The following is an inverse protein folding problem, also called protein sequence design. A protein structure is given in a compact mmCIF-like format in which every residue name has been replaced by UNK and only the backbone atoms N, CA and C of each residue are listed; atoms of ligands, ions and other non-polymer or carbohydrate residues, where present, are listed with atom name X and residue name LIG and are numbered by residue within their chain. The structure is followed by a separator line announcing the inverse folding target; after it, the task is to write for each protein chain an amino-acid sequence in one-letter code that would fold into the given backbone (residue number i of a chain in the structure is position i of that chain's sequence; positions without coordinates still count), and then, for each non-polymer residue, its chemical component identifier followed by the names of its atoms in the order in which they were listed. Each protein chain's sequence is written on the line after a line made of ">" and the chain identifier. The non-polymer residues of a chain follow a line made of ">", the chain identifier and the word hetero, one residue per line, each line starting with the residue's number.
data_IF_993122421944
#
_entry.id   IF_993122421944
#
_cell.length_a   1.000
_cell.length_b   1.000
_cell.length_c   1.000
_cell.angle_alpha   90.00
_cell.angle_beta   90.00
_cell.angle_gamma   90.00
#
_symmetry.space_group_name_H-M   'P 1'
#
loop_
_entity.id
_entity.type
_entity.pdbx_description
1 polymer ?
#
# COMPACT_ATOMS: atom_id res chain seq x y z
N UNK A 1 -35.07 -9.45 -24.35
CA UNK A 1 -33.07 -10.52 -24.06
C UNK A 1 -32.49 -9.39 -24.14
N UNK A 2 -32.18 -8.76 -25.52
CA UNK A 2 -31.29 -7.68 -25.87
C UNK A 2 -30.88 -6.59 -24.75
N UNK A 3 -31.63 -6.32 -23.94
CA UNK A 3 -31.31 -5.19 -22.89
C UNK A 3 -30.88 -6.07 -21.64
N UNK A 4 -31.30 -7.29 -21.37
CA UNK A 4 -30.90 -8.09 -20.09
C UNK A 4 -29.28 -8.29 -20.39
N UNK A 5 -28.78 -8.89 -21.71
CA UNK A 5 -27.47 -9.34 -21.82
C UNK A 5 -26.67 -7.73 -21.58
N UNK A 6 -27.24 -6.84 -21.99
CA UNK A 6 -26.31 -5.42 -21.84
C UNK A 6 -25.77 -5.19 -20.57
N UNK A 7 -26.57 -5.62 -19.42
CA UNK A 7 -26.98 -4.82 -17.84
C UNK A 7 -25.72 -5.94 -17.23
N UNK A 8 -25.81 -7.33 -17.63
CA UNK A 8 -24.67 -8.27 -17.05
C UNK A 8 -23.59 -8.07 -17.66
N UNK A 9 -23.08 -7.45 -18.33
CA UNK A 9 -21.65 -7.38 -19.04
C UNK A 9 -21.01 -6.01 -18.43
N UNK A 10 -22.17 -5.00 -17.86
CA UNK A 10 -20.96 -4.01 -17.32
C UNK A 10 -21.08 -4.17 -15.65
N UNK A 11 -21.49 -4.84 -15.22
CA UNK A 11 -21.56 -5.61 -13.68
C UNK A 11 -19.83 -6.36 -13.69
N UNK A 12 -19.51 -7.20 -14.77
CA UNK A 12 -18.71 -7.97 -14.66
C UNK A 12 -17.16 -7.12 -14.69
N UNK A 13 -17.13 -5.98 -15.13
CA UNK A 13 -15.80 -5.05 -15.60
C UNK A 13 -15.88 -4.17 -14.08
N UNK A 14 -16.60 -4.16 -13.28
CA UNK A 14 -16.54 -3.65 -11.63
C UNK A 14 -15.70 -4.65 -10.61
N UNK A 15 -16.01 -5.59 -11.40
CA UNK A 15 -15.53 -7.07 -10.07
C UNK A 15 -14.26 -7.05 -10.13
N UNK A 16 -13.84 -6.55 -11.54
CA UNK A 16 -12.09 -6.84 -11.87
C UNK A 16 -11.59 -5.25 -11.81
N UNK A 17 -12.01 -4.88 -11.23
CA UNK A 17 -11.43 -3.25 -11.33
C UNK A 17 -10.56 -3.26 -9.84
N UNK A 18 -11.44 -3.52 -8.75
CA UNK A 18 -11.17 -3.55 -7.19
C UNK A 18 -10.02 -4.36 -6.76
N UNK A 19 -9.58 -5.47 -7.66
CA UNK A 19 -8.64 -6.26 -7.69
C UNK A 19 -7.36 -5.51 -8.02
N UNK A 20 -7.58 -4.77 -8.78
CA UNK A 20 -5.91 -4.26 -9.48
C UNK A 20 -5.68 -2.61 -8.28
N UNK A 21 -6.62 -2.29 -8.03
CA UNK A 21 -6.03 -1.11 -6.87
C UNK A 21 -5.70 -1.74 -5.69
N UNK A 22 -6.02 -2.80 -5.22
CA UNK A 22 -5.62 -3.67 -3.87
C UNK A 22 -4.30 -3.90 -4.14
N UNK A 23 -3.58 -4.63 -5.50
CA UNK A 23 -2.60 -4.76 -5.95
C UNK A 23 -1.35 -4.04 -5.93
N UNK A 24 -1.98 -2.53 -6.12
CA UNK A 24 -0.72 -1.41 -6.25
C UNK A 24 -0.35 -1.03 -4.76
N UNK A 25 -1.59 -1.33 -3.46
CA UNK A 25 -1.23 -0.29 -2.70
C UNK A 25 0.00 -0.75 -2.08
N UNK A 26 0.56 -1.76 -1.67
CA UNK A 26 1.41 -1.99 -0.34
C UNK A 26 2.76 -1.29 -1.09
N UNK A 27 3.40 -1.31 -2.62
CA UNK A 27 4.03 -1.13 -4.00
C UNK A 27 3.99 0.69 -3.75
N UNK A 28 2.65 1.41 -3.69
CA UNK A 28 2.73 2.43 -3.30
C UNK A 28 2.84 3.04 -2.00
N UNK A 29 2.42 2.57 -0.91
CA UNK A 29 2.57 3.22 0.12
C UNK A 29 4.32 3.09 0.55
N UNK A 30 5.00 1.87 0.06
CA UNK A 30 6.67 1.67 0.23
C UNK A 30 7.37 3.07 -0.43
N UNK A 31 6.84 3.21 -1.81
CA UNK A 31 7.35 4.29 -2.36
C UNK A 31 7.20 5.97 -1.63
N UNK A 32 6.16 5.90 -1.55
CA UNK A 32 5.82 7.12 -0.74
C UNK A 32 6.59 7.62 0.80
N UNK A 33 7.05 6.04 1.61
CA UNK A 33 8.15 6.46 2.66
C UNK A 33 9.35 6.25 2.04
N UNK A 34 9.67 5.99 1.23
CA UNK A 34 11.28 6.10 0.35
C UNK A 34 11.20 7.65 0.22
N UNK A 35 10.08 8.07 -0.70
CA UNK A 35 10.31 9.38 -0.94
C UNK A 35 10.29 10.19 0.30
N UNK A 36 9.72 10.02 0.89
CA UNK A 36 10.14 11.03 2.60
C UNK A 36 11.38 10.81 3.51
N UNK A 37 11.64 9.59 3.77
CA UNK A 37 13.06 9.36 3.81
C UNK A 37 14.21 10.20 2.80
N UNK A 38 13.82 10.05 1.73
CA UNK A 38 15.03 10.92 1.01
C UNK A 38 14.97 12.54 1.60
N UNK A 39 13.68 12.79 1.64
CA UNK A 39 13.56 14.05 2.34
C UNK A 39 14.64 14.95 3.16
N UNK A 40 15.01 13.67 4.08
CA UNK A 40 15.83 14.29 5.45
C UNK A 40 14.64 14.40 6.38
N UNK A 41 13.58 13.39 6.64
CA UNK A 41 12.38 14.28 7.64
C UNK A 41 13.26 14.33 8.97
N UNK A 42 13.04 15.72 9.73
CA UNK A 42 13.29 16.18 10.88
C UNK A 42 12.80 15.13 12.09
N UNK A 43 13.07 13.93 11.95
CA UNK A 43 12.57 12.77 13.26
C UNK A 43 13.79 12.63 14.46
N UNK A 44 13.44 12.48 15.38
CA UNK A 44 14.60 11.54 16.27
C UNK A 44 14.94 10.45 15.48
N UNK A 45 16.41 10.26 16.01
CA UNK A 45 16.96 9.04 15.39
C UNK A 45 16.30 7.46 15.71
N UNK A 46 15.94 7.65 17.06
CA UNK A 46 15.08 6.14 16.82
C UNK A 46 13.97 6.20 15.55
N UNK A 47 13.11 7.00 15.78
CA UNK A 47 11.91 7.23 14.76
C UNK A 47 12.11 6.99 13.21
N UNK A 48 13.63 7.67 12.86
CA UNK A 48 13.90 7.67 11.63
C UNK A 48 14.30 6.12 11.63
N UNK A 49 14.68 5.22 12.43
CA UNK A 49 15.68 3.90 12.58
C UNK A 49 14.16 2.97 12.69
N UNK A 50 12.62 3.05 13.20
CA UNK A 50 11.54 2.49 13.57
C UNK A 50 11.24 2.76 12.04
N UNK A 51 11.17 3.77 11.28
CA UNK A 51 10.65 3.86 9.92
C UNK A 51 11.29 3.02 8.81
N UNK A 52 12.43 3.23 9.32
CA UNK A 52 13.74 1.83 7.79
C UNK A 52 13.18 0.79 8.40
N UNK A 53 12.88 0.25 9.58
CA UNK A 53 12.66 -1.18 9.89
C UNK A 53 11.13 -1.29 9.55
N UNK A 54 10.70 -0.45 10.02
CA UNK A 54 8.64 -1.08 9.44
C UNK A 54 8.54 -0.78 7.67
N UNK A 55 9.20 -0.01 6.84
CA UNK A 55 9.83 -0.11 5.38
C UNK A 55 10.20 -1.56 4.97
N UNK A 56 11.34 -1.73 5.84
CA UNK A 56 12.00 -3.11 5.46
C UNK A 56 11.08 -4.15 5.65
N UNK A 57 10.33 -4.27 6.68
CA UNK A 57 9.27 -5.15 7.24
C UNK A 57 8.61 -5.39 6.12
N UNK A 58 8.06 -4.33 5.55
CA UNK A 58 6.35 -4.42 5.06
C UNK A 58 7.27 -4.96 3.34
N UNK A 59 7.91 -4.36 3.28
CA UNK A 59 8.34 -5.44 1.46
C UNK A 59 8.21 -6.43 1.94
N UNK A 60 9.19 -7.04 3.25
CA UNK A 60 9.19 -8.72 3.36
C UNK A 60 7.86 -9.25 3.40
N UNK A 61 6.78 -8.49 4.04
CA UNK A 61 5.63 -9.45 4.49
C UNK A 61 4.87 -9.27 3.02
N UNK A 62 5.01 -8.11 2.28
CA UNK A 62 4.60 -8.03 0.35
C UNK A 62 5.41 -9.44 -0.19
N UNK A 63 6.69 -9.27 0.04
CA UNK A 63 6.99 -10.24 -0.38
C UNK A 63 6.77 -11.76 -0.47
N UNK A 64 6.17 -11.89 1.12
CA UNK A 64 5.61 -13.11 1.44
C UNK A 64 4.22 -13.67 1.42
N UNK A 65 3.32 -12.53 0.54
CA UNK A 65 2.03 -12.58 0.27
C UNK A 65 1.24 -12.23 1.75
N UNK A 66 1.62 -11.63 2.78
CA UNK A 66 1.06 -10.84 3.70
C UNK A 66 0.48 -9.80 3.31
N UNK A 67 -0.21 -9.36 2.82
CA UNK A 67 -0.39 -8.19 2.25
C UNK A 67 -0.99 -7.75 3.47
N UNK A 68 -1.90 -7.74 4.13
CA UNK A 68 -2.74 -7.49 5.49
C UNK A 68 -1.76 -6.74 6.29
N UNK A 69 -1.10 -7.64 6.11
CA UNK A 69 0.39 -7.71 7.80
C UNK A 69 1.52 -5.96 6.95
N UNK A 70 1.55 -6.20 5.30
CA UNK A 70 2.15 -5.45 5.39
C UNK A 70 1.94 -3.71 5.23
N UNK A 71 0.56 -3.77 4.79
CA UNK A 71 0.00 -2.44 4.93
C UNK A 71 -0.39 -1.59 6.48
N UNK A 72 -0.38 -3.06 7.15
CA UNK A 72 -0.49 -2.42 8.63
C UNK A 72 0.54 -1.88 9.41
N UNK A 73 1.96 -2.66 8.49
CA UNK A 73 3.13 -1.99 9.16
C UNK A 73 3.62 -0.74 8.64
N UNK A 74 3.08 -0.53 7.44
CA UNK A 74 3.87 0.94 6.49
C UNK A 74 2.45 1.77 6.72
N UNK A 75 1.65 1.16 7.71
CA UNK A 75 0.76 2.42 7.93
C UNK A 75 1.15 2.95 9.37
N UNK A 76 2.32 2.99 9.99
CA UNK A 76 2.82 2.78 10.90
C UNK A 76 3.85 3.50 10.52
N UNK A 77 4.90 3.32 9.45
CA UNK A 77 5.53 4.19 8.79
C UNK A 77 5.59 5.10 8.72
N UNK A 78 4.20 5.47 7.53
CA UNK A 78 3.38 6.52 7.63
C UNK A 78 3.16 7.69 8.29
N UNK A 79 2.26 7.04 9.59
CA UNK A 79 2.42 7.69 10.43
C UNK A 79 3.14 8.77 11.29
N UNK A 80 4.23 8.05 11.32
CA UNK A 80 5.75 8.68 11.96
C UNK A 80 5.81 9.83 11.12
N UNK A 81 5.93 9.44 10.15
CA UNK A 81 6.25 10.36 8.89
C UNK A 81 5.54 11.70 8.52
N UNK A 82 3.72 11.50 8.81
CA UNK A 82 3.20 12.82 8.93
C UNK A 82 2.31 11.99 7.51
N UNK A 83 2.42 11.08 7.06
CA UNK A 83 1.97 10.90 5.11
C UNK A 83 0.75 9.89 5.10
#
# INVERSE_FOLDING_TARGET
>A
MKRTTLFASLAAFFLFASSAAFAFHCPADMAKIDAALAKSPKLAAAQLADVKKQRAEGEALHKAGKHNDSVAVLAKAMKTLGI
#
